data_IF_778180848066
#
_entry.id   IF_778180848066
#
_cell.length_a   1.000
_cell.length_b   1.000
_cell.length_c   1.000
_cell.angle_alpha   90.00
_cell.angle_beta   90.00
_cell.angle_gamma   90.00
#
_symmetry.space_group_name_H-M   'P 1'
#
loop_
_entity.id
_entity.type
_entity.pdbx_description
1 polymer ?
#
# COMPACT_ATOMS: atom_id res chain seq x y z
N UNK A 1 -14.21 -9.67 -4.65
CA UNK A 1 -14.51 -8.55 -5.26
C UNK A 1 -14.66 -7.45 -4.42
N UNK A 2 -14.44 -6.48 -4.00
CA UNK A 2 -14.71 -5.93 -3.13
C UNK A 2 -15.98 -4.45 -3.22
N UNK A 3 -16.84 -5.37 -3.50
CA UNK A 3 -18.12 -4.84 -4.25
C UNK A 3 -18.58 -3.25 -2.97
N UNK A 4 -18.39 -3.63 -2.06
CA UNK A 4 -18.48 -2.71 -0.86
C UNK A 4 -17.63 -1.14 -1.24
N UNK A 5 -18.88 -0.09 -1.56
CA UNK A 5 -17.56 1.39 -1.71
C UNK A 5 -18.17 2.51 -0.75
N UNK A 6 -17.46 3.05 0.09
CA UNK A 6 -18.01 4.32 0.55
C UNK A 6 -17.59 5.40 0.21
N UNK A 7 -17.93 6.41 0.10
CA UNK A 7 -17.50 8.12 -0.21
C UNK A 7 -16.81 8.68 1.33
N UNK A 8 -15.56 8.63 1.11
CA UNK A 8 -14.87 9.42 2.51
C UNK A 8 -14.17 10.96 2.00
N UNK A 9 -13.96 11.78 2.22
CA UNK A 9 -13.56 13.58 2.09
C UNK A 9 -14.27 13.13 0.78
N UNK A 10 -12.68 13.57 -0.28
CA UNK A 10 -13.23 13.89 -1.60
C UNK A 10 -13.08 12.54 -2.59
N UNK A 11 -12.72 11.38 -1.91
CA UNK A 11 -12.59 10.01 -2.75
C UNK A 11 -13.60 8.81 -2.34
N UNK A 12 -13.68 8.38 -3.08
CA UNK A 12 -13.99 6.76 -3.62
C UNK A 12 -13.48 5.76 -2.33
N UNK A 13 -13.76 5.09 -1.77
CA UNK A 13 -12.96 4.06 -1.00
C UNK A 13 -13.67 2.44 -1.37
N UNK A 14 -12.58 1.71 -1.30
CA UNK A 14 -13.31 0.45 -1.37
C UNK A 14 -13.19 -0.30 0.14
N UNK A 15 -14.11 -0.63 1.06
CA UNK A 15 -14.13 -1.72 1.97
C UNK A 15 -13.36 -2.69 1.90
N UNK A 16 -12.40 -3.00 2.83
CA UNK A 16 -11.18 -4.25 2.65
C UNK A 16 -11.82 -4.91 3.78
N UNK A 17 -12.10 -4.68 5.08
CA UNK A 17 -11.95 -5.46 6.49
C UNK A 17 -13.22 -4.57 7.04
N UNK A 18 -14.12 -5.54 8.13
CA UNK A 18 -15.25 -4.54 8.78
C UNK A 18 -14.77 -5.01 10.17
N UNK A 19 -14.61 -4.19 11.33
CA UNK A 19 -14.73 -4.79 12.34
C UNK A 19 -15.84 -4.37 13.41
N UNK A 20 -16.19 -4.55 14.32
CA UNK A 20 -17.52 -3.58 15.21
C UNK A 20 -17.86 -2.26 15.10
N UNK A 21 -16.76 -1.54 15.14
CA UNK A 21 -16.48 -0.35 15.71
C UNK A 21 -15.60 0.77 14.29
N UNK A 22 -15.63 0.29 13.55
CA UNK A 22 -14.36 0.56 12.38
C UNK A 22 -14.58 -0.09 10.99
N UNK A 23 -14.33 0.43 10.06
CA UNK A 23 -13.83 -0.30 8.74
C UNK A 23 -12.77 -0.05 8.06
N UNK A 24 -11.70 -1.00 7.42
CA UNK A 24 -10.33 -0.45 6.90
C UNK A 24 -10.61 -0.51 5.50
N UNK A 25 -10.41 0.99 4.40
CA UNK A 25 -10.86 1.31 3.56
C UNK A 25 -9.65 1.55 2.98
N UNK A 26 -9.58 1.79 1.18
CA UNK A 26 -8.59 1.95 0.59
C UNK A 26 -9.14 2.56 -0.45
N UNK A 27 -8.54 3.78 -0.93
CA UNK A 27 -8.96 4.20 -2.17
C UNK A 27 -9.10 3.67 -3.33
N UNK A 28 -10.21 3.82 -4.10
CA UNK A 28 -10.34 3.31 -5.40
C UNK A 28 -9.16 3.28 -6.29
N UNK A 29 -8.72 4.46 -6.83
CA UNK A 29 -8.00 5.12 -7.61
C UNK A 29 -6.66 5.51 -7.23
N UNK A 30 -5.96 5.46 -7.54
CA UNK A 30 -4.42 6.23 -7.26
C UNK A 30 -4.96 7.79 -7.28
N UNK A 31 -4.50 8.61 -5.93
CA UNK A 31 -4.81 9.75 -6.09
C UNK A 31 -4.24 10.84 -6.61
N UNK A 32 -2.81 10.05 -6.45
CA UNK A 32 -1.38 10.85 -7.34
C UNK A 32 -0.36 10.22 -7.13
N UNK A 33 0.93 10.61 -8.03
CA UNK A 33 2.01 10.23 -7.95
C UNK A 33 2.93 11.32 -7.34
N UNK A 34 4.00 9.96 -6.74
CA UNK A 34 4.74 10.40 -6.11
C UNK A 34 6.37 9.45 -5.55
N UNK A 35 7.42 10.46 -5.57
CA UNK A 35 8.58 9.11 -4.63
C UNK A 35 7.97 8.49 -3.62
N UNK A 36 8.05 7.74 -3.00
CA UNK A 36 8.33 6.93 -1.55
C UNK A 36 9.50 7.58 -0.74
N UNK A 37 10.47 8.05 -1.44
CA UNK A 37 11.29 9.11 -0.43
C UNK A 37 12.11 9.65 -2.10
N UNK A 38 12.44 10.81 -0.97
CA UNK A 38 13.10 11.94 -2.12
C UNK A 38 14.52 11.41 -2.35
N UNK A 39 15.35 10.92 -1.63
CA UNK A 39 16.68 10.75 -1.51
C UNK A 39 17.12 9.67 -1.56
N UNK A 40 18.35 9.31 -2.27
CA UNK A 40 18.79 8.06 -2.63
C UNK A 40 19.64 7.36 -1.04
N UNK A 41 18.84 6.75 -0.32
CA UNK A 41 19.49 6.29 0.55
C UNK A 41 18.81 4.81 1.02
N UNK A 42 19.08 3.99 2.04
CA UNK A 42 18.47 3.19 2.80
C UNK A 42 17.33 3.41 3.42
N UNK A 43 16.13 3.11 3.12
CA UNK A 43 15.02 4.33 3.96
C UNK A 43 13.94 2.70 4.09
N UNK A 44 13.01 2.75 5.23
CA UNK A 44 12.05 2.04 5.77
C UNK A 44 10.34 2.93 5.94
N UNK A 45 9.34 2.33 6.29
CA UNK A 45 8.20 2.93 5.80
C UNK A 45 7.94 3.82 7.02
N UNK A 46 9.11 3.58 8.49
CA UNK A 46 8.96 4.70 9.26
C UNK A 46 9.49 5.95 9.04
N UNK A 47 10.27 6.25 8.21
CA UNK A 47 11.47 7.33 8.33
C UNK A 47 11.06 8.10 6.65
N UNK A 48 10.27 7.51 5.88
CA UNK A 48 10.06 7.68 4.22
C UNK A 48 9.21 8.96 4.35
N UNK A 49 9.24 9.88 3.48
CA UNK A 49 8.98 10.97 3.16
C UNK A 49 7.50 10.82 2.65
N UNK A 50 7.16 9.54 2.52
CA UNK A 50 5.78 9.12 1.61
C UNK A 50 4.78 9.23 2.64
N UNK A 51 5.14 8.42 3.74
CA UNK A 51 4.58 8.38 5.31
C UNK A 51 4.31 9.68 6.00
N UNK A 52 5.36 10.58 6.08
CA UNK A 52 5.50 11.87 6.29
C UNK A 52 3.89 12.68 5.53
N UNK A 53 4.00 12.64 4.57
CA UNK A 53 3.35 13.28 3.97
C UNK A 53 2.00 12.94 3.87
N UNK A 54 1.59 11.63 4.38
CA UNK A 54 0.23 10.79 4.57
C UNK A 54 -0.36 11.42 5.58
N UNK A 55 0.89 11.15 6.80
CA UNK A 55 0.13 11.77 7.88
C UNK A 55 0.34 12.74 8.82
N UNK A 56 0.78 13.66 8.26
CA UNK A 56 0.80 15.10 8.00
C UNK A 56 -0.13 16.16 6.39
N UNK A 57 0.26 16.40 5.33
CA UNK A 57 0.10 17.45 5.06
C UNK A 57 -1.32 16.60 3.62
N UNK A 58 -1.18 15.13 3.92
CA UNK A 58 -2.95 14.84 3.60
C UNK A 58 -3.84 14.55 4.27
N UNK A 59 -3.25 13.94 5.66
CA UNK A 59 -4.10 13.99 6.84
C UNK A 59 -4.98 15.32 7.10
N UNK A 60 -4.04 16.39 7.12
CA UNK A 60 -4.45 17.75 7.19
C UNK A 60 -5.58 18.30 6.12
N UNK A 61 -6.02 17.80 4.39
CA UNK A 61 -6.61 18.14 3.96
C UNK A 61 -7.93 17.77 4.28
N UNK A 62 -8.10 16.71 5.19
CA UNK A 62 -9.46 16.49 5.57
C UNK A 62 -10.26 17.57 6.92
N UNK A 63 -11.51 17.57 6.64
CA UNK A 63 -12.13 18.59 7.89
C UNK A 63 -11.78 17.81 9.15
N UNK A 64 -12.43 18.60 10.16
CA UNK A 64 -12.39 18.44 11.42
C UNK A 64 -13.05 17.44 11.64
N UNK A 65 -14.41 17.34 11.40
CA UNK A 65 -15.27 15.82 10.98
C UNK A 65 -14.48 14.47 10.94
N UNK A 66 -14.07 14.68 9.49
CA UNK A 66 -13.67 13.62 9.08
C UNK A 66 -12.56 13.42 9.71
N UNK A 67 -11.37 13.71 9.92
CA UNK A 67 -10.59 13.22 10.69
C UNK A 67 -10.58 13.00 12.51
N UNK A 68 -11.43 13.50 12.86
CA UNK A 68 -12.20 12.65 14.27
C UNK A 68 -12.51 10.95 13.88
N UNK A 69 -12.92 10.83 12.69
CA UNK A 69 -13.25 9.55 12.02
C UNK A 69 -12.06 8.77 11.91
N UNK A 70 -11.47 9.44 11.36
CA UNK A 70 -10.38 8.34 11.29
C UNK A 70 -9.08 7.49 12.39
N UNK A 71 -9.03 6.69 12.88
CA UNK A 71 -8.43 6.01 13.50
C UNK A 71 -7.17 5.68 13.41
N UNK A 72 -6.48 6.28 14.49
CA UNK A 72 -4.80 5.85 14.54
C UNK A 72 -4.59 4.31 15.04
N UNK A 73 -3.87 3.77 14.40
CA UNK A 73 -3.31 1.84 14.43
C UNK A 73 -1.77 2.16 14.35
N UNK A 74 -1.40 0.79 15.31
CA UNK A 74 -0.13 0.35 14.92
C UNK A 74 -0.26 -0.24 14.03
N UNK A 75 0.84 -0.32 12.93
CA UNK A 75 1.14 -1.14 11.92
C UNK A 75 2.73 -1.74 11.97
N UNK A 76 2.55 -2.90 11.69
CA UNK A 76 3.80 -3.77 11.79
C UNK A 76 4.37 -3.39 10.59
N UNK A 77 5.84 -3.71 10.19
CA UNK A 77 5.94 -3.83 9.01
C UNK A 77 6.72 -4.93 8.77
N UNK A 78 6.82 -5.79 8.37
CA UNK A 78 7.53 -6.84 8.21
C UNK A 78 8.78 -7.00 7.25
N UNK A 79 10.02 -7.70 7.37
CA UNK A 79 10.81 -8.01 6.44
C UNK A 79 10.03 -7.83 4.87
N UNK A 80 10.86 -7.68 4.28
CA UNK A 80 10.42 -8.36 2.66
C UNK A 80 10.66 -10.23 2.88
N UNK A 81 9.28 -10.66 2.76
CA UNK A 81 9.26 -12.15 2.95
C UNK A 81 10.19 -12.92 1.83
N UNK A 82 10.45 -12.23 0.67
CA UNK A 82 11.45 -13.21 -0.21
C UNK A 82 12.99 -12.69 -0.36
N UNK A 83 13.58 -11.61 0.14
CA UNK A 83 14.65 -11.38 -0.11
C UNK A 83 15.41 -10.65 1.53
N UNK A 84 14.68 -10.86 2.37
CA UNK A 84 14.72 -10.64 3.94
C UNK A 84 15.07 -8.91 4.48
N UNK A 85 14.79 -8.41 3.54
CA UNK A 85 14.72 -6.85 3.82
C UNK A 85 14.25 -6.13 4.46
N UNK A 86 14.69 -5.55 5.46
CA UNK A 86 14.54 -4.87 6.99
C UNK A 86 12.98 -4.12 6.40
N UNK A 87 12.36 -4.43 7.06
CA UNK A 87 10.78 -3.51 6.92
C UNK A 87 10.81 -2.55 7.86
N UNK A 88 11.80 -2.22 9.02
CA UNK A 88 11.73 -1.38 10.13
C UNK A 88 10.85 -1.47 11.20
N UNK A 89 10.54 -0.24 12.26
CA UNK A 89 10.14 -0.92 13.29
C UNK A 89 8.20 -0.25 12.89
N UNK A 90 7.43 -0.90 13.68
CA UNK A 90 6.17 -0.90 13.82
C UNK A 90 6.05 0.58 14.10
N UNK A 91 4.83 0.92 13.30
CA UNK A 91 4.62 2.40 13.16
C UNK A 91 3.01 3.12 13.36
N UNK A 92 3.26 4.02 14.63
CA UNK A 92 1.36 4.80 14.14
C UNK A 92 1.13 5.50 13.35
N UNK A 93 0.20 5.23 12.76
CA UNK A 93 -0.32 5.76 11.80
C UNK A 93 -1.72 6.18 11.15
N UNK A 94 -2.37 7.33 11.25
CA UNK A 94 -3.61 7.53 10.64
C UNK A 94 -3.98 7.16 9.29
N UNK A 95 -2.82 7.26 8.40
CA UNK A 95 -3.26 6.55 6.85
C UNK A 95 -1.85 6.13 6.28
N UNK A 96 -1.70 5.12 5.60
CA UNK A 96 -0.61 4.71 5.55
C UNK A 96 -1.25 3.62 3.96
N UNK A 97 0.02 3.24 3.65
CA UNK A 97 0.05 2.04 2.51
C UNK A 97 0.00 0.48 3.12
N UNK A 98 -0.34 -0.16 2.21
CA UNK A 98 -0.71 -1.59 2.37
C UNK A 98 0.94 -2.28 2.11
N UNK A 99 1.01 -3.18 3.35
CA UNK A 99 2.18 -3.94 3.33
C UNK A 99 1.79 -5.35 2.20
N UNK A 100 2.97 -6.23 1.21
CA UNK A 100 2.80 -7.25 0.64
C UNK A 100 1.15 -8.33 1.67
N UNK A 101 2.01 -8.45 2.96
CA UNK A 101 0.40 -9.41 3.86
C UNK A 101 -0.58 -8.77 3.64
N UNK A 102 -0.51 -7.77 3.66
CA UNK A 102 -2.02 -7.18 3.95
C UNK A 102 -3.06 -6.75 2.20
N UNK A 103 -2.09 -7.00 1.08
CA UNK A 103 -2.30 -7.19 -0.29
C UNK A 103 -2.67 -8.35 -0.28
N UNK A 104 -2.36 -9.50 0.03
CA UNK A 104 -2.26 -10.71 0.09
C UNK A 104 -3.23 -11.04 0.61
N UNK A 105 -3.62 -10.72 2.10
CA UNK A 105 -4.61 -10.66 3.25
C UNK A 105 -6.23 -10.34 2.40
N UNK A 106 -6.30 -9.17 1.85
CA UNK A 106 -6.70 -8.48 1.45
C UNK A 106 -7.77 -9.02 0.04
N UNK A 107 -6.76 -8.78 -0.84
CA UNK A 107 -6.89 -8.82 -2.45
C UNK A 107 -7.01 -10.33 -2.82
N UNK A 108 -6.61 -11.62 -1.98
CA UNK A 108 -6.52 -12.66 -2.26
C UNK A 108 -5.64 -13.37 -2.00
N UNK A 109 -5.23 -14.54 -1.39
CA UNK A 109 -4.20 -15.49 -0.70
C UNK A 109 -4.14 -16.31 -2.10
N UNK A 110 -3.29 -16.52 -3.15
CA UNK A 110 -2.84 -17.40 -4.03
C UNK A 110 -2.02 -18.54 -3.60
N UNK A 111 -1.46 -18.09 -2.44
CA UNK A 111 -0.39 -19.20 -2.07
C UNK A 111 1.42 -18.69 -2.29
N UNK A 112 1.31 -18.04 -3.38
CA UNK A 112 2.69 -17.90 -4.05
C UNK A 112 3.51 -16.50 -3.37
N UNK A 113 3.00 -15.96 -2.49
CA UNK A 113 3.80 -15.62 -1.68
C UNK A 113 4.68 -15.84 -0.95
N UNK A 114 4.41 -17.51 -0.68
CA UNK A 114 4.78 -18.65 0.56
C UNK A 114 5.65 -19.36 -0.35
N UNK A 115 5.61 -19.52 -1.51
CA UNK A 115 6.42 -20.34 -2.57
C UNK A 115 6.94 -19.44 -3.25
N UNK A 116 8.45 -19.01 -3.10
CA UNK A 116 9.38 -18.16 -3.82
C UNK A 116 9.44 -18.99 -5.63
N UNK A 117 8.79 -17.93 -6.21
CA UNK A 117 8.94 -18.87 -7.32
C UNK A 117 10.11 -18.74 -8.20
N UNK A 118 10.83 -19.06 -8.76
CA UNK A 118 12.67 -19.02 -9.69
C UNK A 118 11.79 -18.88 -10.98
N UNK A 119 11.60 -17.58 -11.88
CA UNK A 119 12.07 -17.51 -13.08
C UNK A 119 12.59 -18.16 -14.37
N UNK A 120 12.70 -19.22 -15.28
CA UNK A 120 13.54 -19.55 -16.30
C UNK A 120 15.63 -18.84 -15.99
N UNK A 121 15.27 -17.71 -15.55
CA UNK A 121 16.61 -17.06 -15.38
C UNK A 121 17.21 -17.32 -13.86
N UNK A 122 16.56 -18.10 -12.59
CA UNK A 122 17.09 -18.17 -11.24
C UNK A 122 16.45 -16.83 -10.33
N UNK A 123 15.64 -15.97 -11.13
CA UNK A 123 15.26 -14.76 -11.02
C UNK A 123 13.55 -14.79 -10.50
N UNK A 124 13.53 -14.51 -9.00
CA UNK A 124 11.92 -14.25 -8.48
C UNK A 124 11.41 -12.44 -8.21
N UNK A 125 11.17 -12.10 -8.86
CA UNK A 125 10.98 -11.03 -8.51
C UNK A 125 9.47 -10.40 -8.22
N UNK A 126 8.34 -11.05 -8.65
CA UNK A 126 7.25 -10.71 -8.65
C UNK A 126 6.37 -12.17 -8.32
N UNK A 127 5.26 -12.00 -8.25
CA UNK A 127 4.10 -13.22 -8.89
C UNK A 127 2.97 -12.30 -9.43
N UNK A 128 2.19 -13.30 -10.26
CA UNK A 128 0.83 -13.00 -11.03
C UNK A 128 0.52 -14.28 -10.27
N UNK A 129 -1.13 -13.76 -10.49
CA UNK A 129 -2.17 -14.69 -10.21
C UNK A 129 -3.58 -14.57 -10.29
N UNK A 130 -4.74 -15.08 -9.69
CA UNK A 130 -6.06 -14.92 -10.21
C UNK A 130 -6.33 -13.84 -9.84
N UNK A 131 -5.81 -12.85 -8.57
CA UNK A 131 -6.70 -11.77 -8.39
C UNK A 131 -5.65 -10.43 -8.61
N UNK A 132 -4.85 -10.52 -9.92
CA UNK A 132 -4.05 -9.46 -10.22
C UNK A 132 -5.24 -8.10 -10.73
N UNK A 133 -6.25 -9.04 -11.83
CA UNK A 133 -7.37 -7.84 -12.02
C UNK A 133 -7.81 -7.01 -10.64
N UNK A 134 -7.93 -7.82 -9.63
CA UNK A 134 -8.77 -6.68 -8.43
C UNK A 134 -7.53 -6.02 -7.65
N UNK A 135 -6.35 -6.10 -8.05
CA UNK A 135 -5.10 -5.34 -7.05
C UNK A 135 -5.20 -4.10 -8.32
N UNK A 136 -5.45 -4.27 -9.33
CA UNK A 136 -5.41 -3.22 -10.07
C UNK A 136 -5.96 -1.72 -10.29
N UNK A 137 -5.24 -0.69 -10.09
CA UNK A 137 -5.77 0.39 -10.08
C UNK A 137 -5.70 1.09 -11.35
N UNK A 138 -6.43 2.77 -11.30
CA UNK A 138 -6.08 3.53 -12.46
C UNK A 138 -5.90 4.87 -11.47
N UNK A 139 -4.66 6.01 -12.14
CA UNK A 139 -4.57 7.22 -12.09
C UNK A 139 -5.59 7.53 -13.42
N UNK A 140 -6.49 8.79 -12.94
CA UNK A 140 -7.70 8.91 -14.19
C UNK A 140 -8.59 7.90 -14.74
N UNK A 141 -7.83 7.57 -16.08
CA UNK A 141 -8.46 6.84 -16.94
C UNK A 141 -7.46 5.42 -16.95
N UNK A 142 -6.80 5.63 -17.14
CA UNK A 142 -5.47 5.35 -17.21
C UNK A 142 -4.83 3.74 -15.90
N UNK A 143 -4.68 2.90 -16.48
CA UNK A 143 -3.85 1.60 -15.21
C UNK A 143 -2.52 2.52 -14.75
N UNK A 144 -2.76 1.94 -13.69
CA UNK A 144 -1.27 2.97 -12.62
C UNK A 144 -0.44 1.78 -11.62
N UNK A 145 0.40 1.87 -11.86
CA UNK A 145 1.31 1.16 -10.67
C UNK A 145 0.93 1.44 -9.26
N UNK A 146 1.64 1.64 -8.19
CA UNK A 146 0.92 2.10 -7.02
C UNK A 146 2.48 0.97 -5.94
N UNK A 147 2.52 2.09 -4.72
CA UNK A 147 3.48 1.91 -3.68
C UNK A 147 2.56 1.18 -2.71
N UNK A 148 3.59 -0.03 -2.28
CA UNK A 148 3.28 -0.76 -0.93
C UNK A 148 4.33 -0.16 -0.30
N UNK A 149 4.04 0.21 1.29
CA UNK A 149 4.56 0.40 2.69
C UNK A 149 6.01 -0.67 3.05
N UNK A 150 6.10 -2.24 1.96
CA UNK A 150 6.85 -3.06 2.38
C UNK A 150 8.18 -2.79 1.64
N UNK A 151 9.44 -2.88 2.10
CA UNK A 151 10.76 -2.61 1.39
C UNK A 151 10.69 -3.71 0.35
N UNK A 152 11.78 -3.29 -0.89
CA UNK A 152 12.19 -4.24 -1.85
C UNK A 152 12.90 -4.83 -1.64
N UNK A 153 13.53 -5.41 -2.70
CA UNK A 153 14.77 -6.55 -2.89
C UNK A 153 15.90 -5.95 -1.68
N UNK A 154 16.13 -4.67 -1.24
CA UNK A 154 17.23 -3.96 -0.52
C UNK A 154 16.41 -1.97 -0.16
N UNK A 155 17.01 -1.57 0.58
CA UNK A 155 16.31 -0.73 1.22
C UNK A 155 16.21 0.95 1.00
N UNK A 156 16.99 0.66 -0.58
CA UNK A 156 16.76 2.00 -1.16
C UNK A 156 15.55 1.77 -2.56
N UNK A 157 14.81 0.41 -2.15
CA UNK A 157 13.68 0.11 -2.99
C UNK A 157 12.15 -0.27 -2.14
N UNK A 158 11.40 0.54 -2.78
CA UNK A 158 10.31 -0.02 -1.86
C UNK A 158 9.11 -1.01 -2.74
N UNK A 159 8.51 -2.31 -2.57
CA UNK A 159 7.67 -3.31 -2.79
C UNK A 159 6.23 -2.35 -3.90
N UNK A 160 5.85 -2.71 -4.63
CA UNK A 160 4.69 -2.52 -5.60
C UNK A 160 3.58 -3.07 -6.38
N UNK A 161 2.45 -3.12 -6.52
CA UNK A 161 1.68 -3.36 -7.16
C UNK A 161 2.04 -2.96 -8.58
N UNK A 162 1.92 -3.62 -9.50
CA UNK A 162 2.54 -3.03 -11.33
C UNK A 162 1.42 -2.79 -11.70
N UNK A 163 1.38 -2.11 -13.06
CA UNK A 163 -0.06 -2.35 -13.68
C UNK A 163 -1.33 -3.00 -14.19
N UNK A 164 -0.31 -4.42 -14.39
CA UNK A 164 -1.16 -5.64 -14.65
C UNK A 164 -1.96 -5.47 -13.40
N UNK A 165 -1.50 -5.25 -12.08
CA UNK A 165 -2.04 -5.96 -10.78
C UNK A 165 -0.98 -7.16 -10.05
N UNK A 166 -0.52 -7.43 -11.01
CA UNK A 166 0.76 -8.93 -10.18
C UNK A 166 1.57 -7.42 -9.10
N UNK A 167 2.51 -8.27 -8.05
CA UNK A 167 2.75 -7.81 -6.82
C UNK A 167 4.42 -8.06 -7.15
N UNK A 168 5.01 -6.80 -6.56
CA UNK A 168 6.24 -6.85 -7.42
C UNK A 168 7.30 -6.71 -5.88
N UNK A 169 7.92 -7.83 -5.36
CA UNK A 169 8.34 -7.79 -4.44
C UNK A 169 10.03 -6.99 -4.46
N UNK A 170 10.78 -7.24 -5.98
CA UNK A 170 11.87 -6.68 -5.65
C UNK A 170 11.89 -5.35 -5.55
N UNK A 171 10.35 -4.59 -6.05
CA UNK A 171 10.72 -3.17 -6.00
C UNK A 171 10.93 -2.46 -6.93
N UNK A 172 10.82 -0.84 -7.19
CA UNK A 172 10.98 0.09 -7.76
C UNK A 172 11.91 1.23 -6.98
N UNK A 173 13.01 1.79 -7.75
CA UNK A 173 13.97 2.92 -6.84
C UNK A 173 12.41 3.49 -5.89
N UNK A 174 12.80 4.33 -4.62
CA UNK A 174 12.38 5.08 -3.87
C UNK A 174 11.86 6.28 -4.60
N UNK A 175 12.96 6.72 -5.18
CA UNK A 175 13.24 8.24 -5.98
C UNK A 175 11.87 7.95 -7.23
N UNK A 176 11.33 6.96 -7.65
CA UNK A 176 10.48 6.83 -8.47
C UNK A 176 9.12 7.67 -8.42
N UNK A 177 9.25 8.59 -9.26
CA UNK A 177 8.66 10.24 -9.35
C UNK A 177 7.40 9.89 -9.93
N UNK A 178 6.86 8.78 -10.46
CA UNK A 178 5.70 7.80 -11.22
C UNK A 178 5.14 7.06 -10.47
N UNK A 179 5.42 6.73 -9.10
CA UNK A 179 5.13 5.87 -8.11
C UNK A 179 3.78 6.45 -7.77
N UNK A 180 2.99 5.20 -7.67
CA UNK A 180 0.89 6.06 -7.08
C UNK A 180 0.62 5.65 -6.26
N UNK A 181 0.46 6.79 -5.61
CA UNK A 181 -0.29 6.69 -4.25
C UNK A 181 -1.41 6.36 -4.01
N UNK A 182 -1.70 5.37 -3.28
CA UNK A 182 -3.34 4.75 -2.69
C UNK A 182 -3.33 4.34 -1.47
N UNK A 183 -3.56 5.44 -0.37
CA UNK A 183 -3.60 5.04 0.99
C UNK A 183 -4.53 4.38 1.35
N UNK A 184 -4.56 3.65 2.75
CA UNK A 184 -5.56 3.04 3.30
C UNK A 184 -5.80 3.67 4.50
N UNK A 185 -6.42 3.26 5.31
CA UNK A 185 -7.02 3.86 6.58
C UNK A 185 -7.90 3.04 7.40
N UNK A 186 -8.18 3.41 8.86
CA UNK A 186 -9.22 3.09 9.51
C UNK A 186 -10.51 3.75 9.90
N UNK A 187 -11.34 3.65 9.95
CA UNK A 187 -12.45 4.58 9.90
C UNK A 187 -13.80 3.99 10.30
N UNK A 188 -13.97 5.26 12.03
CA UNK A 188 -14.96 4.43 12.55
C UNK A 188 -16.16 4.62 12.05
N UNK A 189 -17.19 3.38 11.85
CA UNK A 189 -18.68 3.36 11.68
C UNK A 189 -19.64 4.18 12.22
N UNK A 190 -20.49 5.05 11.54
CA UNK A 190 -21.39 5.79 11.88
C UNK A 190 -22.54 4.79 12.40
N UNK A 191 -22.47 5.34 14.02
CA UNK A 191 -23.40 4.31 14.73
C UNK A 191 -25.24 4.94 14.14
#
# INVERSE_FOLDING_TARGET
MHDDKIRFGKYDWYVLDKQDERVLIITEKVIEKRPYHNEECEITWETCDLRKYLNGGFYDSFNETERARIVEVINDNPDNPWDGTAGGNSTTDKIFLLSIDEVVKYFGDSGKLRTKQFGPKGEAWWFDDQYDSVRSAKYGSKNAWWWLRSPGYIGSRAAYIAISGLVHLHGESIRGKNGGVRPALWLKTEE
#
